data_IF_000757333527
#
_entry.id   IF_000757333527
#
_cell.length_a   1.000
_cell.length_b   1.000
_cell.length_c   1.000
_cell.angle_alpha   90.00
_cell.angle_beta   90.00
_cell.angle_gamma   90.00
#
_symmetry.space_group_name_H-M   'P 1'
#
loop_
_entity.id
_entity.type
_entity.pdbx_description
1 polymer ?
#
# COMPACT_ATOMS: atom_id res chain seq x y z
N UNK A 1 -1.45 8.86 5.60
CA UNK A 1 -1.01 7.18 5.34
C UNK A 1 -1.59 6.33 4.69
N UNK A 2 -1.42 5.77 3.58
CA UNK A 2 -1.72 4.36 3.21
C UNK A 2 -1.84 3.47 3.78
N UNK A 3 -3.35 2.63 3.98
CA UNK A 3 -3.43 1.24 4.48
C UNK A 3 -3.51 0.44 3.25
N UNK A 4 -2.80 -0.77 3.00
CA UNK A 4 -3.41 -1.43 2.55
C UNK A 4 -3.70 -2.52 3.07
N UNK A 5 -4.08 -4.03 2.36
CA UNK A 5 -4.99 -4.87 2.49
C UNK A 5 -5.90 -5.33 3.33
N UNK A 6 -7.03 -4.22 3.08
CA UNK A 6 -7.96 -3.94 4.40
C UNK A 6 -9.07 -5.36 3.78
N UNK A 7 -9.66 -5.81 4.38
CA UNK A 7 -10.76 -6.94 4.10
C UNK A 7 -11.71 -6.10 3.22
N UNK A 8 -12.64 -6.38 2.22
CA UNK A 8 -13.34 -6.01 1.81
C UNK A 8 -14.88 -5.26 2.23
N UNK A 9 -15.26 -5.83 3.37
CA UNK A 9 -16.11 -6.22 4.44
C UNK A 9 -15.24 -4.63 5.36
N UNK A 10 -14.11 -4.02 5.95
CA UNK A 10 -13.93 -3.05 6.35
C UNK A 10 -13.93 -1.50 6.22
N UNK A 11 -14.93 -1.22 7.08
CA UNK A 11 -15.45 0.27 6.89
C UNK A 11 -14.44 1.37 7.41
N UNK A 12 -15.19 2.53 7.35
CA UNK A 12 -14.03 4.17 7.46
C UNK A 12 -14.44 3.86 8.92
N UNK A 13 -15.51 3.49 9.44
CA UNK A 13 -15.94 3.25 11.01
C UNK A 13 -14.49 2.49 11.63
N UNK A 14 -14.29 1.30 11.32
CA UNK A 14 -13.87 -0.19 11.38
C UNK A 14 -12.20 0.63 11.33
N UNK A 15 -11.83 1.08 10.51
CA UNK A 15 -10.67 1.57 10.34
C UNK A 15 -10.39 2.28 11.33
N UNK A 16 -11.22 3.42 11.55
CA UNK A 16 -10.96 4.58 12.76
C UNK A 16 -11.06 4.14 13.75
N UNK A 17 -12.29 3.39 14.58
CA UNK A 17 -12.02 2.78 15.86
C UNK A 17 -10.44 1.99 15.99
N UNK A 18 -10.08 0.99 14.89
CA UNK A 18 -8.52 0.16 15.03
C UNK A 18 -7.45 1.64 15.34
N UNK A 19 -7.30 2.19 14.29
CA UNK A 19 -6.22 3.32 14.30
C UNK A 19 -6.49 4.66 15.57
N UNK A 20 -7.70 4.95 16.20
CA UNK A 20 -7.40 5.53 17.34
C UNK A 20 -6.66 4.92 18.49
N UNK A 21 -6.77 3.46 18.65
CA UNK A 21 -6.07 3.38 19.97
C UNK A 21 -4.36 3.98 20.04
N UNK A 22 -3.94 4.18 18.95
CA UNK A 22 -2.37 4.75 18.68
C UNK A 22 -2.25 5.96 18.65
N UNK A 23 -3.41 6.86 18.61
CA UNK A 23 -3.87 8.28 18.39
C UNK A 23 -5.02 9.55 18.13
N UNK A 24 -5.02 10.58 17.98
CA UNK A 24 -6.54 11.35 17.07
C UNK A 24 -6.18 11.14 15.89
N UNK A 25 -7.39 10.19 15.45
CA UNK A 25 -7.94 10.09 13.90
C UNK A 25 -8.35 11.57 12.99
N UNK A 26 -7.63 12.56 12.50
CA UNK A 26 -8.22 13.18 11.99
C UNK A 26 -9.36 12.86 11.00
N UNK A 27 -8.90 12.00 9.95
CA UNK A 27 -9.41 12.05 8.89
C UNK A 27 -9.14 10.07 8.67
N UNK A 28 -10.46 9.60 8.01
CA UNK A 28 -10.02 7.98 7.45
C UNK A 28 -10.88 7.46 6.30
N UNK A 29 -10.51 7.25 5.17
CA UNK A 29 -11.34 6.54 4.05
C UNK A 29 -11.10 5.41 3.53
N UNK A 30 -12.05 4.26 3.25
CA UNK A 30 -12.05 3.37 2.87
C UNK A 30 -12.19 3.46 1.18
N UNK A 31 -11.54 3.26 0.28
CA UNK A 31 -11.20 3.73 -0.98
C UNK A 31 -12.10 2.40 -1.49
N UNK A 32 -13.56 2.99 -2.24
CA UNK A 32 -14.04 1.94 -3.42
C UNK A 32 -14.41 2.47 -4.27
N UNK A 33 -14.77 1.25 -5.38
CA UNK A 33 -15.10 1.81 -6.35
C UNK A 33 -16.31 2.59 -6.46
N UNK A 34 -16.35 3.58 -7.44
CA UNK A 34 -17.17 4.58 -7.47
C UNK A 34 -18.93 4.13 -8.08
N UNK A 35 -18.82 3.11 -8.72
CA UNK A 35 -20.10 2.37 -10.02
C UNK A 35 -20.55 1.43 -8.75
N UNK A 36 -19.77 0.46 -8.17
CA UNK A 36 -20.90 -0.82 -7.38
C UNK A 36 -20.39 -0.34 -5.89
N UNK A 37 -19.64 0.11 -5.40
CA UNK A 37 -19.34 0.88 -4.04
C UNK A 37 -18.62 -0.44 -3.22
N UNK A 38 -17.82 -1.48 -3.65
CA UNK A 38 -17.46 -2.37 -3.54
C UNK A 38 -15.69 -1.44 -2.64
N UNK A 39 -15.54 -2.04 -1.71
CA UNK A 39 -13.97 -1.82 -1.43
C UNK A 39 -12.73 -2.00 -2.52
N UNK A 40 -12.33 -1.78 -2.74
CA UNK A 40 -10.38 -1.44 -3.13
C UNK A 40 -9.61 -2.35 -2.19
N UNK A 41 -9.79 -2.69 -1.32
CA UNK A 41 -8.75 -3.31 -0.21
C UNK A 41 -8.00 -2.30 0.28
N UNK A 42 -7.82 -1.24 0.42
CA UNK A 42 -7.10 -0.11 0.80
C UNK A 42 -8.02 1.47 1.28
N UNK A 43 -7.43 1.97 2.44
CA UNK A 43 -8.00 3.16 2.60
C UNK A 43 -6.75 4.31 3.14
N UNK A 44 -7.10 5.39 3.48
CA UNK A 44 -6.22 6.73 3.82
C UNK A 44 -6.56 6.81 5.02
N UNK A 45 -5.70 7.14 5.97
CA UNK A 45 -5.79 7.81 7.07
C UNK A 45 -4.83 8.87 7.63
N UNK A 46 -5.37 10.00 8.22
CA UNK A 46 -4.37 11.17 9.05
C UNK A 46 -4.81 11.17 10.10
N UNK A 47 -3.29 10.81 10.93
CA UNK A 47 -3.26 11.46 12.44
C UNK A 47 -3.07 12.41 12.62
N UNK A 48 -3.48 13.09 14.01
CA UNK A 48 -3.31 14.69 14.35
C UNK A 48 -1.89 14.83 14.70
N UNK A 49 -1.30 13.99 15.70
CA UNK A 49 0.23 13.63 15.40
C UNK A 49 1.11 13.08 14.36
N UNK A 50 1.96 13.86 13.53
CA UNK A 50 2.88 12.80 12.95
C UNK A 50 3.78 11.56 13.21
N UNK A 51 3.79 12.16 14.47
CA UNK A 51 4.34 11.00 15.55
C UNK A 51 4.31 9.68 15.56
N UNK A 52 2.33 9.57 15.80
CA UNK A 52 1.72 8.51 15.84
C UNK A 52 2.64 6.92 14.50
N UNK A 53 2.55 8.17 13.55
CA UNK A 53 3.15 7.27 11.91
C UNK A 53 3.76 6.53 12.50
N UNK A 54 4.72 6.89 13.09
CA UNK A 54 6.44 5.85 13.53
C UNK A 54 6.22 4.64 14.27
N UNK A 55 5.03 5.02 15.17
CA UNK A 55 5.04 3.84 15.95
C UNK A 55 3.76 2.90 15.28
N UNK A 56 3.18 3.31 14.23
CA UNK A 56 2.36 2.11 13.86
C UNK A 56 3.39 1.35 12.34
N UNK A 57 4.02 2.41 12.00
CA UNK A 57 4.91 1.70 10.80
C UNK A 57 5.85 0.52 11.41
N UNK A 58 5.95 0.36 13.00
CA UNK A 58 6.89 -0.78 13.43
C UNK A 58 5.97 -1.81 13.72
N UNK A 59 4.62 -1.62 13.80
CA UNK A 59 4.13 -2.94 14.33
C UNK A 59 3.53 -3.67 13.19
N UNK A 60 3.19 -5.09 13.68
CA UNK A 60 1.95 -5.25 12.39
C UNK A 60 0.35 -5.41 13.08
N UNK A 61 -0.03 -5.52 12.10
CA UNK A 61 -1.69 -4.66 12.66
C UNK A 61 -2.17 -5.73 11.64
N UNK A 62 -3.18 -5.94 12.59
CA UNK A 62 -4.25 -7.46 12.30
C UNK A 62 -6.11 -6.43 12.20
N UNK A 63 -6.83 -6.18 11.35
CA UNK A 63 -8.45 -5.54 11.45
C UNK A 63 -9.20 -6.63 10.34
N UNK A 64 -9.90 -7.28 10.95
CA UNK A 64 -11.18 -7.88 10.59
C UNK A 64 -10.79 -9.02 10.01
N UNK A 65 -10.18 -9.87 10.78
CA UNK A 65 -9.62 -11.18 10.43
C UNK A 65 -8.06 -10.86 9.57
N UNK A 66 -7.84 -10.05 8.91
CA UNK A 66 -6.61 -9.55 7.46
C UNK A 66 -5.31 -9.27 8.40
N UNK A 67 -4.70 -9.51 8.02
CA UNK A 67 -3.05 -8.56 8.38
C UNK A 67 -3.12 -7.42 6.93
N UNK A 68 -2.84 -6.30 7.84
CA UNK A 68 -3.06 -5.04 6.80
C UNK A 68 -1.60 -4.57 6.82
N UNK A 69 -1.32 -3.72 6.12
CA UNK A 69 -0.02 -3.19 5.89
C UNK A 69 0.04 -1.71 5.53
N UNK A 70 0.35 -1.13 6.72
CA UNK A 70 0.47 0.52 6.75
C UNK A 70 1.61 1.14 6.03
N UNK A 71 1.40 2.05 5.61
CA UNK A 71 2.81 3.10 4.28
C UNK A 71 2.60 4.33 4.77
N UNK A 72 3.66 5.15 4.66
CA UNK A 72 3.23 6.27 4.51
C UNK A 72 2.71 6.64 2.66
N UNK A 73 1.90 7.76 2.89
CA UNK A 73 1.04 7.53 1.79
C UNK A 73 2.40 8.49 0.56
N UNK A 74 1.66 8.53 -0.75
CA UNK A 74 2.71 8.95 -1.51
C UNK A 74 1.50 10.16 -2.13
N UNK A 75 1.75 11.21 -2.71
CA UNK A 75 0.89 11.94 -2.96
C UNK A 75 0.43 11.85 -4.36
N UNK A 76 -0.49 11.74 -4.73
CA UNK A 76 -1.11 11.36 -5.80
C UNK A 76 -0.39 12.09 -7.33
N UNK A 77 0.09 13.02 -7.59
CA UNK A 77 0.92 13.72 -8.43
C UNK A 77 2.55 12.63 -8.90
N UNK A 78 2.67 12.24 -7.73
CA UNK A 78 3.77 11.49 -7.67
C UNK A 78 3.86 9.58 -8.09
N UNK A 79 2.20 9.61 -7.58
CA UNK A 79 2.01 8.17 -7.68
C UNK A 79 2.01 7.96 -9.34
N UNK A 80 0.92 8.99 -10.21
CA UNK A 80 1.51 8.58 -11.53
C UNK A 80 2.82 8.49 -12.31
N UNK A 81 3.23 9.69 -11.83
CA UNK A 81 4.65 9.15 -12.48
C UNK A 81 5.99 7.94 -11.66
N UNK A 82 5.20 7.49 -10.70
CA UNK A 82 5.89 6.03 -10.60
C UNK A 82 5.37 4.77 -11.74
N UNK A 83 5.95 4.05 -12.54
CA UNK A 83 5.28 2.99 -13.55
C UNK A 83 6.02 2.07 -12.63
N UNK A 84 5.41 1.10 -11.83
CA UNK A 84 5.49 -0.01 -11.25
C UNK A 84 4.89 -1.23 -12.72
N UNK A 85 6.17 -1.98 -12.53
CA UNK A 85 6.21 -2.97 -13.29
C UNK A 85 6.30 -4.32 -12.52
N UNK A 86 5.68 -5.13 -12.93
CA UNK A 86 5.70 -7.02 -12.20
C UNK A 86 6.72 -7.99 -13.68
N UNK A 87 7.40 -8.20 -12.56
CA UNK A 87 8.53 -9.25 -13.54
C UNK A 87 8.25 -10.68 -13.22
N UNK A 88 7.56 -11.51 -14.29
CA UNK A 88 7.93 -13.25 -13.80
C UNK A 88 9.14 -13.55 -13.90
N UNK A 89 9.14 -14.80 -13.65
CA UNK A 89 10.43 -15.57 -14.15
C UNK A 89 11.85 -15.33 -13.31
N UNK A 90 11.87 -14.52 -12.46
CA UNK A 90 12.83 -14.14 -11.78
C UNK A 90 13.30 -15.52 -11.26
N UNK A 91 14.65 -16.15 -11.49
CA UNK A 91 15.17 -17.24 -10.62
C UNK A 91 15.26 -17.17 -9.35
N UNK A 92 14.82 -17.86 -7.81
CA UNK A 92 14.51 -18.40 -6.69
C UNK A 92 16.33 -17.83 -6.12
N UNK A 93 17.06 -18.13 -7.25
CA UNK A 93 18.86 -17.45 -6.53
C UNK A 93 19.19 -16.24 -6.52
N UNK A 94 18.05 -15.13 -7.56
CA UNK A 94 18.58 -14.07 -8.02
C UNK A 94 18.51 -13.47 -6.51
N UNK A 95 19.14 -12.55 -6.29
CA UNK A 95 19.52 -11.64 -5.39
C UNK A 95 19.08 -9.74 -5.76
N UNK A 96 18.28 -9.48 -4.26
CA UNK A 96 17.83 -7.90 -5.03
C UNK A 96 19.10 -7.04 -5.65
N UNK A 97 20.29 -7.28 -5.39
CA UNK A 97 21.29 -6.40 -5.83
C UNK A 97 21.13 -7.05 -7.37
N UNK A 98 21.42 -8.00 -7.96
CA UNK A 98 21.88 -8.62 -9.15
C UNK A 98 20.06 -7.85 -9.88
N UNK A 99 18.79 -8.02 -9.19
CA UNK A 99 17.58 -7.32 -10.02
C UNK A 99 18.04 -6.33 -10.21
N UNK A 100 18.29 -5.72 -8.56
CA UNK A 100 18.33 -4.08 -9.03
C UNK A 100 19.31 -3.52 -10.32
N UNK A 101 20.72 -3.93 -10.51
CA UNK A 101 21.65 -3.70 -11.40
C UNK A 101 21.21 -4.28 -12.63
N UNK A 102 20.16 -5.20 -12.92
CA UNK A 102 19.59 -5.43 -14.07
C UNK A 102 18.87 -4.33 -14.50
N UNK A 103 17.94 -3.74 -13.66
CA UNK A 103 17.03 -2.85 -14.07
C UNK A 103 17.65 -1.18 -13.87
N UNK A 104 18.89 -1.33 -13.29
CA UNK A 104 19.63 -0.07 -13.60
C UNK A 104 20.15 0.39 -14.71
N UNK A 105 20.28 -0.76 -15.82
CA UNK A 105 20.96 -0.53 -17.21
C UNK A 105 20.01 -0.02 -17.99
N UNK A 106 20.62 1.07 -19.17
CA UNK A 106 19.79 1.74 -20.26
C UNK A 106 19.21 0.72 -20.73
N UNK A 107 17.60 0.63 -20.43
CA UNK A 107 16.68 -0.34 -20.81
C UNK A 107 17.16 -1.60 -21.72
N UNK A 108 17.19 -2.99 -21.31
CA UNK A 108 17.31 -4.41 -22.10
C UNK A 108 16.18 -4.43 -22.97
N UNK A 109 16.12 -4.77 -23.82
CA UNK A 109 14.94 -4.95 -24.93
C UNK A 109 14.33 -6.38 -24.39
N UNK A 110 13.20 -5.87 -23.44
CA UNK A 110 12.32 -6.54 -22.76
C UNK A 110 11.41 -6.54 -23.89
N UNK A 111 11.49 -7.67 -24.55
CA UNK A 111 10.16 -8.49 -25.49
C UNK A 111 8.84 -8.52 -24.61
N UNK A 112 8.08 -7.52 -24.84
CA UNK A 112 6.90 -8.40 -24.49
C UNK A 112 6.15 -9.29 -25.19
N UNK A 113 5.80 -10.49 -24.29
CA UNK A 113 5.10 -11.43 -25.43
C UNK A 113 3.63 -11.07 -25.03
N UNK A 114 2.72 -10.78 -25.77
CA UNK A 114 1.38 -10.84 -25.75
C UNK A 114 1.33 -12.81 -24.99
N UNK A 115 0.45 -12.74 -24.16
CA UNK A 115 -0.44 -14.06 -24.04
C UNK A 115 -1.60 -13.52 -24.35
#
# INVERSE_FOLDING_TARGET
>A
MFIGGLNWETTDQSLREYFSQFGEVIECTVMRDGSTGRSRGFGFLTFKDPKTVNIVMVKEHYLDGKIIDPKRAIPRDEQEKTSKIFVGGVSQETTDQEFKDFFAQPAPRLRFRHV
#
